data_IF_166979296445
#
_entry.id   IF_166979296445
#
_cell.length_a   1.000
_cell.length_b   1.000
_cell.length_c   1.000
_cell.angle_alpha   90.00
_cell.angle_beta   90.00
_cell.angle_gamma   90.00
#
_symmetry.space_group_name_H-M   'P 1'
#
loop_
_entity.id
_entity.type
_entity.pdbx_description
1 polymer ?
#
# COMPACT_ATOMS: atom_id res chain seq x y z
N UNK A 1 -12.64 -32.35 12.87
CA UNK A 1 -13.20 -31.31 13.48
C UNK A 1 -12.59 -30.83 14.87
N UNK A 2 -11.69 -29.96 14.26
CA UNK A 2 -11.51 -28.97 15.37
C UNK A 2 -12.45 -27.51 15.47
N UNK A 3 -12.54 -27.18 16.61
CA UNK A 3 -13.72 -26.11 16.85
C UNK A 3 -12.96 -25.05 16.77
N UNK A 4 -13.51 -24.05 16.26
CA UNK A 4 -13.08 -22.48 16.26
C UNK A 4 -13.80 -22.62 17.47
N UNK A 5 -13.10 -21.90 18.76
CA UNK A 5 -13.75 -21.29 19.65
C UNK A 5 -13.39 -19.61 18.97
N UNK A 6 -14.50 -19.08 19.03
CA UNK A 6 -15.27 -17.52 18.91
C UNK A 6 -14.54 -17.39 20.28
N UNK A 7 -13.95 -16.49 20.34
CA UNK A 7 -14.10 -15.88 21.94
C UNK A 7 -14.68 -14.48 21.72
N UNK A 8 -15.93 -14.66 22.15
CA UNK A 8 -16.63 -13.68 21.87
C UNK A 8 -16.17 -12.13 22.79
N UNK A 9 -16.24 -11.01 22.42
CA UNK A 9 -16.43 -9.81 22.95
C UNK A 9 -15.13 -9.38 23.88
N UNK A 10 -13.60 -9.24 23.40
CA UNK A 10 -12.54 -8.50 24.14
C UNK A 10 -13.21 -7.05 24.75
N UNK A 11 -12.63 -6.26 25.87
CA UNK A 11 -12.76 -5.32 26.19
C UNK A 11 -12.97 -4.20 25.08
N UNK A 12 -13.91 -3.46 24.25
CA UNK A 12 -13.88 -2.31 23.86
C UNK A 12 -13.24 -1.01 24.41
N UNK A 13 -11.87 -1.17 24.09
CA UNK A 13 -10.73 -0.03 24.25
C UNK A 13 -11.72 1.28 24.23
N UNK A 14 -11.37 2.18 25.28
CA UNK A 14 -11.90 3.37 25.17
C UNK A 14 -11.07 3.97 23.93
N UNK A 15 -11.88 4.14 22.97
CA UNK A 15 -12.00 4.74 21.64
C UNK A 15 -11.08 6.07 21.57
N UNK A 16 -9.68 6.17 21.46
CA UNK A 16 -9.01 7.58 21.46
C UNK A 16 -9.40 7.87 19.70
N UNK A 17 -10.22 8.98 20.17
CA UNK A 17 -11.31 9.29 18.74
C UNK A 17 -9.13 9.58 17.51
N UNK A 18 -8.88 9.02 16.11
CA UNK A 18 -8.27 9.58 15.80
C UNK A 18 -7.89 10.84 15.57
N UNK A 19 -8.92 11.93 15.58
CA UNK A 19 -8.81 13.00 15.39
C UNK A 19 -7.89 14.05 16.74
N UNK A 20 -8.17 13.59 18.01
CA UNK A 20 -7.10 13.46 18.80
C UNK A 20 -6.00 13.49 18.76
N UNK A 21 -4.87 14.23 18.84
CA UNK A 21 -3.50 14.40 19.00
C UNK A 21 -3.20 13.08 19.98
N UNK A 22 -2.58 12.36 19.54
CA UNK A 22 -1.75 11.13 20.80
C UNK A 22 -1.24 11.72 22.27
N UNK A 23 -1.18 11.32 23.04
CA UNK A 23 -0.86 12.41 24.58
C UNK A 23 0.78 12.36 24.13
N UNK A 24 1.24 13.39 24.92
CA UNK A 24 2.89 14.02 24.72
C UNK A 24 3.27 12.93 25.86
N UNK A 25 4.81 12.38 25.18
CA UNK A 25 5.56 11.62 26.16
C UNK A 25 7.06 12.20 25.95
N UNK A 26 7.87 11.96 26.97
CA UNK A 26 9.00 12.10 26.69
C UNK A 26 9.80 11.46 25.38
N UNK A 27 10.16 11.48 24.57
CA UNK A 27 11.09 10.80 23.91
C UNK A 27 12.44 9.98 24.10
N UNK A 28 12.81 8.84 24.29
CA UNK A 28 14.39 8.32 24.22
C UNK A 28 14.97 8.91 22.93
N UNK A 29 16.49 8.90 23.18
CA UNK A 29 17.12 9.69 21.87
C UNK A 29 17.25 8.72 21.01
N UNK A 30 17.00 8.87 19.97
CA UNK A 30 17.25 7.58 18.74
C UNK A 30 18.96 7.29 18.94
N UNK A 31 19.21 5.97 18.21
CA UNK A 31 20.55 5.20 17.90
C UNK A 31 21.05 5.41 16.76
N UNK A 32 22.11 5.87 16.39
CA UNK A 32 22.89 5.31 15.28
C UNK A 32 22.78 3.60 15.23
N UNK A 33 22.51 3.58 13.80
CA UNK A 33 22.61 2.10 13.02
C UNK A 33 23.94 1.80 12.50
N UNK A 34 23.84 3.43 11.70
CA UNK A 34 25.63 3.58 10.89
C UNK A 34 25.40 4.08 9.46
N UNK A 35 26.10 3.92 8.27
CA UNK A 35 25.93 4.56 7.24
C UNK A 35 24.72 4.00 6.39
N UNK A 36 24.35 5.02 5.94
CA UNK A 36 23.45 4.80 4.74
C UNK A 36 22.98 5.51 3.24
N UNK A 37 24.02 5.00 2.80
CA UNK A 37 24.17 5.85 1.08
C UNK A 37 24.92 6.85 1.26
N UNK A 38 24.50 8.02 1.40
CA UNK A 38 25.26 8.83 1.74
C UNK A 38 25.10 9.64 2.91
N UNK A 39 24.79 9.15 3.51
CA UNK A 39 23.48 9.76 5.15
C UNK A 39 24.18 8.95 6.04
N UNK A 40 23.34 8.81 7.25
CA UNK A 40 23.46 8.10 8.12
C UNK A 40 21.99 7.50 8.65
N UNK A 41 21.34 5.93 9.61
CA UNK A 41 20.82 5.27 9.83
C UNK A 41 20.50 5.38 11.02
N UNK A 42 19.35 5.74 11.67
CA UNK A 42 19.27 5.89 12.88
C UNK A 42 18.11 4.82 13.44
N UNK A 43 17.35 4.72 14.49
CA UNK A 43 16.68 3.99 14.77
C UNK A 43 16.00 4.00 16.34
N UNK A 44 14.45 4.40 16.50
CA UNK A 44 14.47 4.69 17.79
C UNK A 44 12.85 3.96 18.07
N UNK A 45 12.80 3.60 19.42
CA UNK A 45 11.60 3.21 19.66
C UNK A 45 10.53 3.46 20.90
N UNK A 46 9.37 3.86 20.68
CA UNK A 46 8.46 4.48 21.69
C UNK A 46 7.13 3.40 21.92
N UNK A 47 6.11 3.49 23.01
CA UNK A 47 4.93 3.20 23.11
C UNK A 47 4.00 3.34 22.26
N UNK A 48 3.52 2.42 21.40
CA UNK A 48 1.95 2.97 20.89
C UNK A 48 1.12 3.54 21.62
N UNK A 49 0.24 4.43 21.15
CA UNK A 49 -1.04 5.16 21.96
C UNK A 49 -2.12 4.11 22.37
N UNK A 50 -2.34 3.24 21.38
CA UNK A 50 -3.04 2.35 21.70
C UNK A 50 -2.27 1.46 22.20
N UNK A 51 -2.85 0.56 23.69
CA UNK A 51 -2.95 -0.56 24.01
C UNK A 51 -4.08 -1.49 23.41
N UNK A 52 -3.12 -2.93 22.83
CA UNK A 52 -3.61 -4.16 22.35
C UNK A 52 -3.51 -5.14 22.95
N UNK A 53 -4.16 -6.20 22.99
CA UNK A 53 -4.12 -7.20 23.32
C UNK A 53 -2.85 -8.25 23.58
N UNK A 54 -1.91 -7.58 22.15
CA UNK A 54 -0.59 -8.10 22.47
C UNK A 54 0.68 -6.99 22.47
N UNK A 55 1.45 -7.12 23.57
CA UNK A 55 1.95 -6.12 23.80
C UNK A 55 3.53 -5.74 22.71
N UNK A 56 3.53 -7.07 22.26
CA UNK A 56 4.54 -6.83 21.12
C UNK A 56 4.22 -5.58 20.54
N UNK A 57 3.03 -5.61 19.82
CA UNK A 57 1.91 -4.70 18.54
C UNK A 57 2.02 -3.61 19.19
N UNK A 58 2.66 -3.12 20.62
CA UNK A 58 2.53 -2.00 21.42
C UNK A 58 3.98 -1.31 21.31
N UNK A 59 4.88 -1.90 20.78
CA UNK A 59 5.94 -1.05 20.49
C UNK A 59 6.24 -0.59 18.95
N UNK A 60 6.30 0.85 18.83
CA UNK A 60 6.67 1.44 17.34
C UNK A 60 8.19 1.56 17.12
N UNK A 61 8.33 0.65 16.46
CA UNK A 61 9.70 1.29 15.69
C UNK A 61 9.71 2.29 14.39
N UNK A 62 10.71 3.23 14.88
CA UNK A 62 10.87 4.27 13.75
C UNK A 62 12.41 3.85 13.71
N UNK A 63 12.68 4.24 12.02
CA UNK A 63 13.61 3.94 11.47
C UNK A 63 14.15 5.46 10.88
N UNK A 64 15.06 6.16 10.42
CA UNK A 64 15.45 7.58 10.50
C UNK A 64 16.35 7.42 9.29
N UNK A 65 16.23 7.96 8.28
CA UNK A 65 17.65 8.10 7.47
C UNK A 65 17.99 9.43 7.12
N UNK A 66 18.95 10.11 7.70
CA UNK A 66 19.27 11.40 8.17
C UNK A 66 20.45 11.71 6.94
N UNK A 67 20.15 13.08 5.44
CA UNK A 67 21.36 13.69 4.95
C UNK A 67 22.38 13.91 5.46
N UNK A 68 23.43 14.20 4.91
CA UNK A 68 25.23 14.77 5.94
C UNK A 68 24.76 15.96 6.20
N UNK A 69 23.95 16.71 5.77
CA UNK A 69 23.97 18.42 6.36
C UNK A 69 22.03 18.69 6.63
N UNK A 70 21.99 19.30 7.32
CA UNK A 70 20.86 19.63 7.99
C UNK A 70 20.25 20.89 8.55
N UNK A 71 19.07 20.82 9.06
CA UNK A 71 18.22 20.88 9.29
C UNK A 71 17.16 20.20 8.25
N UNK A 72 16.98 18.55 8.03
CA UNK A 72 16.39 18.39 6.56
C UNK A 72 14.64 18.48 6.35
N UNK A 73 14.30 18.33 5.83
CA UNK A 73 12.48 18.17 5.33
C UNK A 73 13.09 16.58 5.34
N UNK A 74 11.51 16.31 5.96
CA UNK A 74 11.51 14.75 6.37
C UNK A 74 9.82 13.94 5.08
N UNK A 75 9.82 12.79 5.00
CA UNK A 75 9.57 12.22 4.06
C UNK A 75 9.01 10.59 5.42
N UNK A 76 7.83 10.62 5.40
CA UNK A 76 7.38 9.25 6.74
C UNK A 76 6.74 8.17 5.64
N UNK A 77 7.29 6.98 5.59
CA UNK A 77 6.43 6.39 4.80
C UNK A 77 6.24 5.08 5.05
N UNK A 78 5.17 4.61 4.69
CA UNK A 78 4.34 3.77 5.16
C UNK A 78 3.99 2.38 4.94
N UNK A 79 4.28 0.64 4.80
CA UNK A 79 4.57 -0.45 4.01
C UNK A 79 3.34 -1.09 3.84
N UNK A 80 3.16 -2.03 2.59
CA UNK A 80 2.12 -2.55 2.31
C UNK A 80 1.65 -3.50 3.24
N UNK A 81 0.34 -4.29 3.17
CA UNK A 81 0.02 -5.33 4.22
C UNK A 81 0.97 -6.90 3.82
N UNK A 82 0.89 -7.28 5.20
CA UNK A 82 1.63 -8.47 5.10
C UNK A 82 3.32 -8.58 4.51
N UNK A 83 3.39 -7.16 4.74
CA UNK A 83 5.18 -7.15 4.15
C UNK A 83 6.42 -8.14 5.15
N UNK A 84 7.61 -8.57 5.22
CA UNK A 84 7.84 -9.45 5.41
C UNK A 84 9.46 -9.00 5.73
N UNK A 85 9.56 -7.60 5.28
CA UNK A 85 10.83 -7.00 4.94
C UNK A 85 10.20 -5.19 4.62
N UNK A 86 11.28 -4.53 4.70
CA UNK A 86 11.08 -2.88 4.42
C UNK A 86 12.02 -2.41 3.33
N UNK A 87 12.51 -3.20 2.38
CA UNK A 87 13.12 -2.98 1.39
C UNK A 87 12.86 -1.35 0.77
N UNK A 88 11.52 -1.97 0.35
CA UNK A 88 10.89 -0.98 -0.26
C UNK A 88 10.99 0.10 0.49
N UNK A 89 10.81 0.34 1.72
CA UNK A 89 10.71 1.85 2.59
C UNK A 89 12.31 2.27 2.51
N UNK A 90 12.91 1.41 2.85
CA UNK A 90 14.31 1.88 2.67
C UNK A 90 14.96 2.54 1.93
N UNK A 91 14.92 1.68 0.51
CA UNK A 91 15.11 2.15 -0.82
C UNK A 91 14.65 3.84 -1.79
N UNK A 92 13.42 4.31 -0.76
CA UNK A 92 12.60 5.11 -0.92
C UNK A 92 13.43 6.01 -0.17
N UNK A 93 13.80 5.97 1.25
CA UNK A 93 14.63 6.54 2.14
C UNK A 93 15.87 6.99 1.64
N UNK A 94 16.58 5.72 0.65
CA UNK A 94 17.75 6.54 0.35
C UNK A 94 17.91 6.89 -0.70
N UNK A 95 16.69 7.11 -1.63
CA UNK A 95 16.57 7.84 -2.96
C UNK A 95 16.66 9.35 -2.38
N UNK A 96 15.68 9.60 -1.28
CA UNK A 96 15.08 11.03 -0.45
C UNK A 96 16.46 11.30 -0.31
N UNK A 97 17.69 10.67 0.64
CA UNK A 97 18.82 11.15 1.35
C UNK A 97 19.66 11.83 0.07
N UNK A 98 19.88 11.34 -0.93
CA UNK A 98 20.79 11.31 -2.32
C UNK A 98 19.96 12.88 -2.62
N UNK A 99 18.87 13.39 -2.50
CA UNK A 99 17.98 14.63 -2.38
C UNK A 99 18.44 15.18 -1.43
N UNK A 100 18.92 15.14 -0.39
CA UNK A 100 18.83 16.36 0.88
C UNK A 100 17.68 15.72 1.75
N UNK A 101 17.00 15.05 1.76
CA UNK A 101 15.46 14.91 2.39
C UNK A 101 15.81 13.54 3.16
N UNK A 102 15.17 14.17 4.07
CA UNK A 102 14.99 12.74 4.97
C UNK A 102 14.14 11.73 5.05
N UNK A 103 14.42 10.65 5.05
CA UNK A 103 13.51 9.61 5.15
C UNK A 103 13.05 8.63 6.27
N UNK A 104 12.18 8.43 6.78
CA UNK A 104 11.51 7.95 7.58
C UNK A 104 10.36 6.64 7.43
N UNK A 105 10.18 5.15 8.30
CA UNK A 105 8.97 4.94 8.39
C UNK A 105 9.26 3.90 9.07
N UNK A 106 7.45 3.44 10.01
CA UNK A 106 7.48 2.62 10.73
C UNK A 106 6.95 1.23 10.40
N UNK A 107 6.96 0.16 11.29
CA UNK A 107 6.26 -0.99 11.07
C UNK A 107 4.95 -0.55 11.66
N UNK A 108 3.67 -0.87 10.57
CA UNK A 108 2.60 -0.70 10.91
C UNK A 108 2.01 -2.04 11.76
N UNK A 109 0.79 -1.53 12.59
CA UNK A 109 0.24 -2.71 13.65
C UNK A 109 0.20 -3.77 12.88
N UNK A 110 0.85 -5.29 13.81
CA UNK A 110 0.76 -6.95 13.53
C UNK A 110 1.53 -7.15 12.53
N UNK A 111 2.09 -6.09 11.93
CA UNK A 111 3.25 -6.49 10.79
C UNK A 111 4.88 -6.35 11.69
N UNK A 112 5.69 -7.29 10.90
CA UNK A 112 7.26 -7.48 11.57
C UNK A 112 7.46 -7.62 12.82
N UNK A 113 8.05 -6.99 13.10
CA UNK A 113 8.60 -7.04 14.90
C UNK A 113 7.39 -6.42 15.80
N UNK A 114 6.59 -6.30 15.37
CA UNK A 114 5.10 -6.18 15.82
C UNK A 114 3.94 -7.35 15.89
N UNK A 115 4.59 -8.74 14.77
CA UNK A 115 3.99 -10.23 14.81
C UNK A 115 3.47 -10.32 16.07
N UNK A 116 2.62 -10.97 16.49
CA UNK A 116 2.52 -11.99 17.64
C UNK A 116 2.84 -13.38 17.30
N UNK A 117 3.51 -13.77 18.29
CA UNK A 117 4.03 -15.09 18.71
C UNK A 117 2.39 -16.23 17.44
N UNK A 118 3.14 -17.04 16.88
CA UNK A 118 1.88 -18.22 15.97
C UNK A 118 1.39 -17.16 14.89
N UNK A 119 1.47 -15.98 14.57
CA UNK A 119 1.01 -15.20 13.77
C UNK A 119 1.81 -15.09 12.71
N UNK A 120 1.42 -14.95 11.16
CA UNK A 120 2.25 -14.04 10.14
C UNK A 120 2.10 -12.43 10.08
N UNK A 121 3.25 -11.98 9.75
CA UNK A 121 2.86 -10.70 9.68
C UNK A 121 1.81 -10.39 8.63
N UNK A 122 0.93 -9.53 9.24
CA UNK A 122 -0.13 -8.84 9.07
C UNK A 122 -1.43 -9.88 9.67
N UNK A 123 -1.19 -10.84 9.25
CA UNK A 123 -2.61 -11.62 9.66
C UNK A 123 -3.31 -11.36 10.83
N UNK A 124 -3.43 -10.74 11.32
CA UNK A 124 -4.33 -9.65 12.34
C UNK A 124 -4.46 -8.33 12.08
N UNK A 125 -3.43 -7.68 11.03
CA UNK A 125 -4.29 -5.90 10.66
C UNK A 125 -5.67 -6.71 10.17
N UNK A 126 -5.90 -7.46 8.93
CA UNK A 126 -7.25 -6.95 8.39
C UNK A 126 -7.97 -8.14 9.00
N UNK A 127 -9.23 -8.15 9.84
CA UNK A 127 -9.57 -9.34 10.44
C UNK A 127 -11.57 -9.26 9.95
N UNK A 128 -12.30 -9.98 9.70
CA UNK A 128 -13.60 -10.05 9.37
C UNK A 128 -14.42 -9.74 10.65
N UNK A 129 -14.26 -8.78 10.76
CA UNK A 129 -14.54 -8.21 12.11
C UNK A 129 -14.45 -6.43 11.67
N UNK A 130 -15.48 -5.43 11.86
CA UNK A 130 -15.40 -4.18 11.38
C UNK A 130 -14.91 -3.26 12.60
N UNK A 131 -14.52 -4.28 13.74
CA UNK A 131 -14.93 -3.22 14.81
C UNK A 131 -12.99 -3.75 15.18
N UNK A 132 -12.63 -4.53 14.67
CA UNK A 132 -11.23 -5.10 14.39
C UNK A 132 -10.97 -3.94 13.92
N UNK A 133 -10.91 -4.28 12.76
CA UNK A 133 -10.75 -3.22 12.08
C UNK A 133 -10.46 -1.43 12.02
N UNK A 134 -11.14 -1.18 13.05
CA UNK A 134 -11.08 0.32 13.32
C UNK A 134 -10.38 0.26 14.31
N UNK A 135 -10.35 -0.78 15.51
CA UNK A 135 -9.15 -0.48 16.43
C UNK A 135 -7.48 -0.89 15.92
N UNK A 136 -7.39 -1.91 14.54
CA UNK A 136 -6.21 -1.14 14.21
C UNK A 136 -5.90 -0.25 13.22
N UNK A 137 -6.77 0.13 12.31
CA UNK A 137 -6.42 1.53 11.59
C UNK A 137 -6.27 2.75 12.61
N UNK A 138 -6.91 2.62 14.21
CA UNK A 138 -6.94 3.93 15.15
C UNK A 138 -5.40 3.96 15.91
N UNK A 139 -4.62 2.80 15.63
CA UNK A 139 -3.62 2.34 16.25
C UNK A 139 -2.44 3.05 15.30
N UNK A 140 -2.67 2.43 13.70
CA UNK A 140 -1.72 2.85 12.86
C UNK A 140 -1.94 4.47 12.50
N UNK A 141 -3.11 4.96 12.73
CA UNK A 141 -3.28 6.18 12.62
C UNK A 141 -2.38 7.31 14.02
N UNK A 142 -2.97 6.64 14.96
CA UNK A 142 -1.96 7.63 16.08
C UNK A 142 -0.26 7.08 16.13
N UNK A 143 0.03 5.59 15.93
CA UNK A 143 1.41 5.65 15.50
C UNK A 143 1.98 6.71 14.91
N UNK A 144 1.46 6.97 13.77
CA UNK A 144 2.42 7.74 12.95
C UNK A 144 1.85 9.15 13.52
N UNK A 145 0.99 9.60 13.98
CA UNK A 145 0.97 10.61 14.57
C UNK A 145 1.81 10.77 15.25
N UNK A 146 2.23 10.07 16.57
CA UNK A 146 3.33 9.88 17.12
C UNK A 146 5.11 9.74 16.98
N UNK A 147 4.86 9.44 16.16
CA UNK A 147 6.30 9.42 15.09
C UNK A 147 6.26 10.47 14.35
N UNK A 148 5.67 11.69 14.24
CA UNK A 148 5.69 12.68 13.31
C UNK A 148 6.48 13.62 15.13
N UNK A 149 5.43 13.34 16.07
CA UNK A 149 5.94 14.22 17.10
C UNK A 149 7.15 13.63 17.75
N UNK A 150 7.66 12.43 17.52
CA UNK A 150 9.00 11.98 18.20
C UNK A 150 9.89 12.80 16.78
N UNK A 151 10.02 12.92 15.50
CA UNK A 151 10.90 13.27 14.50
C UNK A 151 10.60 14.96 14.20
N UNK A 152 9.42 15.60 14.96
CA UNK A 152 9.53 17.28 15.38
C UNK A 152 10.49 17.57 16.74
N UNK A 153 10.74 16.67 17.30
CA UNK A 153 11.43 17.08 18.83
C UNK A 153 13.08 16.98 17.99
N UNK A 154 13.20 17.12 16.76
CA UNK A 154 14.46 16.45 16.64
C UNK A 154 15.07 18.11 15.59
N UNK A 155 16.19 18.30 16.19
CA UNK A 155 16.91 19.65 15.62
C UNK A 155 17.01 19.14 14.48
N UNK A 156 17.29 17.61 13.63
CA UNK A 156 17.80 17.80 12.47
C UNK A 156 16.88 18.00 11.51
N UNK A 157 15.22 18.05 12.16
CA UNK A 157 14.40 17.43 10.84
C UNK A 157 13.67 18.98 11.13
N UNK A 158 13.88 19.39 9.83
CA UNK A 158 12.22 20.74 9.77
C UNK A 158 10.76 19.97 10.05
N UNK A 159 10.44 20.97 11.10
CA UNK A 159 9.37 20.35 11.46
C UNK A 159 8.02 21.54 10.55
N UNK A 160 8.19 22.72 9.76
CA UNK A 160 7.82 22.90 8.63
C UNK A 160 8.04 22.47 6.96
N UNK A 161 8.24 21.39 6.67
CA UNK A 161 8.66 20.23 5.66
C UNK A 161 8.55 19.09 6.27
N UNK A 162 7.21 18.54 6.88
CA UNK A 162 7.34 17.30 6.76
C UNK A 162 6.39 16.45 5.38
N UNK A 163 6.32 15.54 5.08
CA UNK A 163 5.31 14.80 3.92
C UNK A 163 5.02 13.41 4.34
N UNK A 164 4.19 12.83 3.64
CA UNK A 164 4.33 11.03 4.11
C UNK A 164 3.48 10.54 2.45
N UNK A 165 4.25 9.23 3.04
CA UNK A 165 4.29 8.20 1.21
C UNK A 165 3.89 6.95 2.18
N UNK A 166 2.89 6.16 1.19
CA UNK A 166 2.72 4.74 1.71
C UNK A 166 2.40 4.14 0.40
N UNK A 167 2.11 2.65 0.66
CA UNK A 167 2.03 1.55 -0.75
C UNK A 167 0.90 0.56 0.03
N UNK A 168 0.37 0.16 -0.71
CA UNK A 168 -1.33 -0.51 -0.40
C UNK A 168 -2.10 -0.09 0.71
N UNK A 169 -2.32 -0.73 1.60
CA UNK A 169 -2.18 -0.48 2.99
C UNK A 169 -1.94 0.63 3.36
N UNK A 170 -0.53 0.78 3.57
CA UNK A 170 0.62 2.31 4.18
C UNK A 170 -0.57 3.17 3.32
N UNK A 171 -0.64 3.31 1.81
CA UNK A 171 -1.43 4.42 1.23
C UNK A 171 -2.38 5.00 2.05
N UNK A 172 -3.07 3.74 2.33
CA UNK A 172 -4.65 3.60 2.90
C UNK A 172 -4.59 4.79 4.27
N UNK A 173 -3.64 3.86 4.59
CA UNK A 173 -3.08 4.29 6.57
C UNK A 173 -2.98 5.59 6.21
N UNK A 174 -1.82 6.37 5.10
CA UNK A 174 -1.46 7.52 4.91
C UNK A 174 -2.26 8.13 4.55
N UNK A 175 -3.17 7.97 3.68
CA UNK A 175 -4.54 9.43 3.44
C UNK A 175 -5.19 9.52 4.65
N UNK A 176 -5.69 8.56 5.73
CA UNK A 176 -6.11 9.06 6.45
C UNK A 176 -5.61 10.23 7.09
N UNK A 177 -4.27 9.81 7.62
CA UNK A 177 -3.35 10.63 8.70
C UNK A 177 -3.34 11.54 7.75
N UNK A 178 -2.84 11.61 6.27
CA UNK A 178 -2.81 13.13 5.41
C UNK A 178 -4.26 14.05 5.55
N UNK A 179 -5.25 13.56 5.94
CA UNK A 179 -6.10 14.46 6.32
C UNK A 179 -6.51 14.83 7.57
N UNK A 180 -5.96 14.33 8.99
CA UNK A 180 -6.16 14.20 10.38
C UNK A 180 -4.86 15.36 10.68
N UNK A 181 -3.67 15.34 10.14
CA UNK A 181 -2.18 15.43 10.53
C UNK A 181 -1.80 16.90 9.78
N UNK A 182 -2.15 18.17 10.22
CA UNK A 182 -1.65 19.07 9.36
C UNK A 182 -0.39 19.30 9.12
N UNK A 183 0.54 18.95 9.89
CA UNK A 183 2.36 18.57 9.68
C UNK A 183 2.99 18.61 8.16
N UNK A 184 2.01 17.55 7.73
CA UNK A 184 2.76 16.96 6.36
C UNK A 184 1.72 18.00 5.18
N UNK A 185 2.80 18.99 4.60
CA UNK A 185 2.32 19.41 3.17
C UNK A 185 1.88 19.04 1.97
N UNK A 186 2.60 17.25 2.09
CA UNK A 186 2.50 16.65 0.78
C UNK A 186 2.66 15.35 1.04
N UNK A 187 1.60 14.63 -0.25
CA UNK A 187 1.32 12.96 0.08
C UNK A 187 1.86 12.07 -0.89
N UNK A 188 2.44 10.81 -0.90
CA UNK A 188 2.38 9.86 -2.24
C UNK A 188 1.90 8.80 -1.72
N UNK A 189 0.89 8.45 -2.29
CA UNK A 189 0.12 7.03 -2.58
C UNK A 189 0.18 6.36 -3.72
N UNK A 190 1.05 5.62 -3.37
CA UNK A 190 1.05 4.18 -3.97
C UNK A 190 0.17 3.04 -4.25
N UNK A 191 -0.20 2.79 -5.37
CA UNK A 191 -1.22 1.60 -5.78
C UNK A 191 -2.67 1.61 -4.11
N UNK A 192 -2.84 2.96 -3.75
CA UNK A 192 -3.92 3.08 -2.45
C UNK A 192 -5.04 4.07 -2.96
N UNK A 193 -6.14 3.23 -2.20
CA UNK A 193 -7.79 4.02 -2.20
C UNK A 193 -8.50 4.78 -0.76
N UNK A 194 -9.45 5.28 -1.23
CA UNK A 194 -10.08 5.50 -0.24
C UNK A 194 -11.26 4.96 -0.29
N UNK A 195 -12.73 4.84 0.47
CA UNK A 195 -13.42 3.93 0.49
C UNK A 195 -13.28 2.70 1.21
N UNK A 196 -13.03 2.24 2.88
CA UNK A 196 -12.56 1.58 3.55
C UNK A 196 -13.64 0.46 3.33
N UNK A 197 -15.21 0.15 3.24
CA UNK A 197 -15.98 -0.15 3.09
C UNK A 197 -15.88 -1.49 1.92
N UNK A 198 -15.99 -0.21 0.27
CA UNK A 198 -16.12 -0.85 -0.84
C UNK A 198 -14.51 -1.43 -1.48
N UNK A 199 -13.27 -1.10 -0.35
CA UNK A 199 -12.27 -2.28 -0.30
C UNK A 199 -12.25 -3.24 0.00
N UNK A 200 -12.80 -3.06 1.30
CA UNK A 200 -13.63 -4.82 2.10
C UNK A 200 -14.24 -6.22 1.25
N UNK A 201 -15.39 -5.44 0.09
CA UNK A 201 -16.30 -5.81 0.12
C UNK A 201 -15.92 -6.39 -1.64
N UNK A 202 -14.79 -5.37 -2.55
CA UNK A 202 -14.57 -5.72 -3.60
C UNK A 202 -13.39 -5.97 -4.14
N UNK A 203 -12.50 -6.25 -2.87
CA UNK A 203 -10.47 -6.59 -3.06
C UNK A 203 -10.93 -8.21 -3.10
N UNK A 204 -9.76 -8.23 -4.44
CA UNK A 204 -9.48 -9.64 -4.28
C UNK A 204 -8.69 -10.18 -3.60
N UNK A 205 -7.98 -9.27 -2.46
CA UNK A 205 -7.15 -10.15 -1.24
C UNK A 205 -8.16 -10.92 -0.35
N UNK A 206 -8.75 -9.91 0.06
CA UNK A 206 -9.68 -10.21 0.85
C UNK A 206 -11.19 -10.97 1.33
N UNK A 207 -11.26 -11.82 0.18
CA UNK A 207 -12.07 -12.67 -0.27
C UNK A 207 -12.45 -13.36 0.79
N UNK A 208 -11.34 -14.08 1.88
CA UNK A 208 -12.03 -14.89 3.00
C UNK A 208 -12.86 -14.04 3.72
N UNK A 209 -12.37 -12.71 4.05
CA UNK A 209 -12.87 -12.04 5.55
C UNK A 209 -14.03 -11.79 5.52
N UNK A 210 -14.33 -11.21 3.65
CA UNK A 210 -15.86 -10.76 3.29
C UNK A 210 -16.78 -11.89 3.46
N UNK A 211 -16.51 -13.11 2.79
CA UNK A 211 -17.33 -13.92 3.07
C UNK A 211 -17.39 -14.37 4.49
N UNK A 212 -16.65 -14.45 5.28
CA UNK A 212 -16.70 -14.27 6.95
C UNK A 212 -17.53 -13.29 7.23
N UNK A 213 -17.44 -11.85 6.93
CA UNK A 213 -18.40 -11.01 7.14
C UNK A 213 -19.70 -10.83 6.83
N UNK A 214 -19.85 -11.87 5.49
CA UNK A 214 -21.12 -11.98 4.81
C UNK A 214 -21.68 -12.49 5.54
N UNK A 215 -21.65 -14.02 5.98
CA UNK A 215 -21.62 -15.34 7.09
C UNK A 215 -22.48 -14.53 8.32
N UNK A 216 -21.91 -13.57 9.01
CA UNK A 216 -22.04 -12.64 9.81
C UNK A 216 -23.08 -11.45 10.03
N UNK A 217 -23.65 -11.63 8.59
CA UNK A 217 -25.01 -10.26 8.46
C UNK A 217 -24.41 -9.30 8.14
N UNK A 218 -23.31 -8.99 7.92
CA UNK A 218 -22.69 -7.54 7.39
C UNK A 218 -23.00 -7.37 5.85
N UNK A 219 -23.44 -6.49 5.72
CA UNK A 219 -23.57 -5.92 4.54
C UNK A 219 -22.45 -4.67 3.91
N UNK A 220 -22.39 -4.14 2.56
CA UNK A 220 -21.38 -3.18 2.57
C UNK A 220 -21.65 -2.03 2.76
N UNK A 221 -22.86 -1.49 3.23
CA UNK A 221 -23.42 -0.44 3.93
C UNK A 221 -23.00 -0.81 5.21
N UNK A 222 -23.85 -1.69 5.89
CA UNK A 222 -22.95 -1.56 7.38
C UNK A 222 -21.64 -1.49 7.89
N UNK A 223 -20.93 -2.16 6.64
CA UNK A 223 -19.29 -1.92 7.16
C UNK A 223 -19.46 -0.56 6.73
N UNK A 224 -19.67 0.41 5.92
CA UNK A 224 -19.75 1.46 5.67
C UNK A 224 -19.88 1.97 7.25
N UNK A 225 -20.82 2.45 7.31
CA UNK A 225 -21.35 2.57 8.82
C UNK A 225 -20.53 2.71 9.99
N UNK A 226 -20.01 1.33 9.76
CA UNK A 226 -19.40 1.07 11.06
C UNK A 226 -17.70 1.60 11.17
N UNK A 227 -17.54 1.22 9.79
CA UNK A 227 -16.02 2.24 9.66
C UNK A 227 -16.11 3.90 9.53
N UNK A 228 -16.83 4.35 9.54
CA UNK A 228 -17.02 5.85 9.68
C UNK A 228 -16.30 6.71 10.05
N UNK A 229 -15.49 6.42 11.68
CA UNK A 229 -14.79 7.21 12.61
C UNK A 229 -13.21 7.13 11.43
N UNK A 230 -13.02 5.73 11.23
CA UNK A 230 -11.38 5.48 10.29
C UNK A 230 -11.42 5.83 8.53
N UNK A 231 -12.42 6.45 7.93
CA UNK A 231 -12.68 6.38 6.85
C UNK A 231 -11.88 7.49 6.30
N UNK A 232 -10.92 7.18 5.14
CA UNK A 232 -10.13 8.47 4.53
C UNK A 232 -10.95 9.47 4.01
N UNK A 233 -12.05 9.18 3.27
CA UNK A 233 -12.83 10.40 2.55
C UNK A 233 -13.60 11.38 3.51
N UNK A 234 -13.89 10.96 5.15
CA UNK A 234 -14.38 12.02 5.69
C UNK A 234 -13.22 13.03 6.30
N UNK A 235 -11.81 12.99 6.06
CA UNK A 235 -11.23 13.87 6.46
C UNK A 235 -9.98 14.43 5.31
N UNK A 236 -9.73 13.92 4.29
CA UNK A 236 -9.45 14.48 3.01
C UNK A 236 -10.21 15.51 2.48
N UNK A 237 -11.19 16.13 2.58
CA UNK A 237 -11.68 17.16 2.28
C UNK A 237 -10.79 18.44 2.67
N UNK A 238 -10.64 18.39 3.87
CA UNK A 238 -9.84 19.35 4.57
C UNK A 238 -8.05 19.78 3.46
N UNK A 239 -7.64 18.85 2.80
CA UNK A 239 -6.59 18.87 2.15
C UNK A 239 -6.73 18.91 0.61
N UNK A 240 -7.76 19.28 0.17
CA UNK A 240 -8.48 19.24 -1.42
C UNK A 240 -7.61 19.72 -2.22
N UNK A 241 -6.93 21.31 -1.88
CA UNK A 241 -5.59 21.67 -2.71
C UNK A 241 -4.21 21.37 -2.07
N UNK A 242 -4.20 20.34 -1.22
CA UNK A 242 -2.54 20.22 -1.26
C UNK A 242 -2.11 19.31 -1.86
N UNK A 243 -0.65 19.28 -2.31
CA UNK A 243 -0.01 18.53 -2.85
C UNK A 243 0.33 17.50 -2.91
N UNK A 244 -0.59 16.52 -3.70
CA UNK A 244 -0.06 15.09 -3.60
C UNK A 244 -0.07 14.41 -4.92
N UNK A 245 0.49 12.96 -5.13
CA UNK A 245 0.69 12.35 -6.12
C UNK A 245 -0.20 10.91 -5.76
N UNK A 246 -1.06 10.34 -6.52
CA UNK A 246 -1.73 9.42 -6.76
C UNK A 246 -1.16 8.56 -7.91
N UNK A 247 0.06 7.33 -7.78
CA UNK A 247 0.47 5.99 -8.24
C UNK A 247 -0.37 5.10 -8.73
N UNK A 248 -1.26 4.66 -9.70
CA UNK A 248 -3.00 3.78 -9.73
C UNK A 248 -2.30 2.69 -10.60
N UNK A 249 -3.00 1.73 -10.48
CA UNK A 249 -2.91 0.82 -10.93
C UNK A 249 -4.06 0.37 -12.13
N UNK A 250 -4.49 0.10 -13.60
CA UNK A 250 -5.21 0.30 -14.43
C UNK A 250 -6.11 -1.60 -13.93
N UNK A 251 -5.55 -2.19 -13.79
CA UNK A 251 -6.40 -3.47 -13.35
C UNK A 251 -5.92 -4.06 -12.14
N UNK A 252 -6.23 -3.15 -11.34
CA UNK A 252 -5.83 -3.40 -10.06
C UNK A 252 -6.80 -3.87 -9.69
N UNK A 253 -6.79 -5.31 -8.78
CA UNK A 253 -8.24 -5.67 -8.10
C UNK A 253 -8.03 -6.31 -6.78
N UNK A 254 -7.48 -5.80 -6.21
CA UNK A 254 -6.53 -5.77 -5.12
C UNK A 254 -7.10 -4.16 -4.50
N UNK A 255 -6.60 -3.38 -4.94
CA UNK A 255 -7.66 -1.78 -4.41
C UNK A 255 -8.59 -1.74 -5.88
N UNK A 256 -9.80 -1.58 -5.86
CA UNK A 256 -10.59 -1.34 -6.98
C UNK A 256 -10.63 -0.35 -7.27
N UNK A 257 -10.60 0.16 -8.81
CA UNK A 257 -10.77 1.16 -9.64
C UNK A 257 -11.83 2.42 -8.60
N UNK A 258 -12.70 2.36 -8.57
CA UNK A 258 -13.58 3.13 -7.25
C UNK A 258 -13.26 3.45 -6.31
N UNK A 259 -12.12 2.63 -5.81
CA UNK A 259 -11.32 3.24 -4.26
C UNK A 259 -10.27 4.34 -5.10
N UNK A 260 -9.47 3.69 -5.59
CA UNK A 260 -8.64 4.78 -6.35
C UNK A 260 -9.06 6.18 -6.98
N UNK A 261 -10.23 6.02 -7.63
CA UNK A 261 -10.92 7.12 -7.89
C UNK A 261 -11.59 8.45 -6.95
N UNK A 262 -12.02 7.33 -5.94
CA UNK A 262 -12.66 8.59 -5.05
C UNK A 262 -11.20 9.22 -4.17
N UNK A 263 -10.32 8.51 -4.12
CA UNK A 263 -9.04 9.08 -3.60
C UNK A 263 -8.42 10.52 -4.39
N UNK A 264 -8.61 10.32 -5.40
CA UNK A 264 -7.84 11.18 -6.66
C UNK A 264 -9.34 12.28 -6.58
N UNK A 265 -10.55 11.90 -6.40
CA UNK A 265 -11.40 13.02 -6.25
C UNK A 265 -11.57 13.50 -4.91
N UNK A 266 -11.17 13.63 -3.89
CA UNK A 266 -11.34 13.87 -2.77
C UNK A 266 -9.62 14.86 -2.58
N UNK A 267 -8.81 14.28 -3.38
CA UNK A 267 -7.61 15.37 -4.19
C UNK A 267 -7.43 16.23 -5.17
N UNK A 268 -8.28 16.96 -5.54
CA UNK A 268 -8.36 17.51 -6.98
C UNK A 268 -7.17 18.31 -7.38
N UNK A 269 -6.26 18.51 -6.56
CA UNK A 269 -5.25 19.26 -6.56
C UNK A 269 -3.78 17.82 -6.77
N UNK A 270 -4.23 17.00 -6.69
CA UNK A 270 -3.12 15.73 -6.79
C UNK A 270 -2.98 15.76 -8.50
N UNK A 271 -1.64 15.22 -8.51
CA UNK A 271 -1.23 14.69 -9.82
C UNK A 271 -1.02 12.86 -9.92
N UNK A 272 -1.67 12.17 -10.84
CA UNK A 272 -1.71 11.27 -11.46
C UNK A 272 -0.84 10.50 -12.14
N UNK A 273 -0.12 9.19 -11.99
CA UNK A 273 0.14 8.27 -12.57
C UNK A 273 -0.16 7.08 -13.10
N UNK A 274 -0.36 6.48 -13.85
CA UNK A 274 -0.86 5.35 -13.86
C UNK A 274 -0.15 3.91 -14.19
N UNK A 275 -0.36 3.34 -13.89
CA UNK A 275 0.86 1.54 -14.02
C UNK A 275 0.06 0.87 -15.14
N UNK A 276 0.34 0.50 -16.36
CA UNK A 276 -0.47 -0.01 -16.89
C UNK A 276 -0.42 -1.64 -16.77
N UNK A 277 -0.71 -2.04 -15.49
CA UNK A 277 -0.27 -3.82 -14.90
C UNK A 277 -1.85 -3.44 -13.95
N UNK A 278 -1.97 -4.63 -13.14
CA UNK A 278 -2.29 -5.08 -11.74
C UNK A 278 -1.73 -4.40 -10.51
N UNK A 279 -2.03 -4.92 -8.93
CA UNK A 279 -1.55 -4.42 -8.42
C UNK A 279 0.14 -5.00 -7.65
N UNK A 280 0.34 -6.45 -8.62
CA UNK A 280 1.64 -6.99 -8.17
C UNK A 280 2.56 -6.37 -8.66
N UNK A 281 2.34 -6.15 -10.72
CA UNK A 281 3.11 -5.89 -10.93
C UNK A 281 4.04 -4.60 -11.11
N UNK A 282 3.67 -3.49 -10.04
CA UNK A 282 3.94 -2.88 -9.38
C UNK A 282 5.90 -3.51 -8.93
N UNK A 283 5.79 -4.06 -8.60
CA UNK A 283 7.22 -5.03 -8.19
C UNK A 283 8.14 -4.67 -9.20
N UNK A 284 7.72 -4.62 -10.72
CA UNK A 284 8.23 -5.16 -11.54
C UNK A 284 9.20 -3.96 -11.92
N UNK A 285 8.70 -2.54 -11.78
CA UNK A 285 8.87 -1.25 -12.01
C UNK A 285 9.23 0.02 -10.33
N UNK A 286 9.35 -0.87 -9.47
CA UNK A 286 9.53 0.05 -7.94
C UNK A 286 10.22 0.57 -8.26
N UNK A 287 11.90 0.41 -8.65
CA UNK A 287 12.50 0.99 -8.48
C UNK A 287 12.61 2.10 -9.14
N UNK A 288 11.60 2.46 -10.75
CA UNK A 288 11.18 3.81 -11.28
C UNK A 288 9.91 4.56 -10.30
N UNK A 289 9.32 3.75 -9.93
CA UNK A 289 8.37 4.32 -8.25
C UNK A 289 8.79 4.84 -7.70
N UNK A 290 9.53 4.32 -6.86
CA UNK A 290 10.51 5.08 -5.69
C UNK A 290 10.93 6.83 -5.96
N UNK A 291 12.13 6.28 -7.20
CA UNK A 291 12.38 7.44 -7.76
C UNK A 291 11.34 8.65 -8.31
N UNK A 292 10.23 8.29 -8.68
CA UNK A 292 9.14 9.05 -9.26
C UNK A 292 8.78 9.79 -7.50
N UNK A 293 8.73 8.98 -7.30
CA UNK A 293 7.73 9.58 -5.39
C UNK A 293 8.82 10.75 -4.61
N UNK A 294 10.25 10.56 -5.01
CA UNK A 294 11.04 11.16 -4.35
C UNK A 294 11.68 12.20 -5.06
N UNK A 295 11.61 12.44 -6.78
CA UNK A 295 11.38 13.41 -7.37
C UNK A 295 10.24 14.14 -7.50
N UNK A 296 9.21 13.94 -6.98
CA UNK A 296 7.66 14.72 -6.66
C UNK A 296 8.06 15.49 -5.20
N UNK A 297 8.87 14.84 -4.23
CA UNK A 297 9.25 15.44 -2.82
C UNK A 297 10.33 16.52 -2.94
N UNK A 298 11.31 15.74 -3.70
CA UNK A 298 12.59 17.32 -4.38
C UNK A 298 11.80 18.29 -4.62
N UNK A 299 10.56 17.93 -5.36
CA UNK A 299 10.29 19.30 -6.23
C UNK A 299 9.28 20.28 -5.29
N UNK A 300 8.76 19.16 -4.74
CA UNK A 300 7.66 19.78 -3.78
C UNK A 300 8.64 21.04 -2.74
N UNK A 301 9.43 20.34 -2.17
CA UNK A 301 10.56 21.01 -0.67
C UNK A 301 11.27 22.07 -1.63
N UNK A 302 11.69 21.84 -2.87
CA UNK A 302 12.64 22.90 -3.68
C UNK A 302 11.98 23.90 -4.15
N UNK A 303 10.42 23.83 -4.02
CA UNK A 303 9.24 24.73 -4.80
C UNK A 303 9.07 24.93 -5.68
N UNK A 304 9.60 23.21 -6.35
CA UNK A 304 9.52 23.83 -8.41
C UNK A 304 8.68 23.15 -8.80
N UNK A 305 8.38 23.41 -9.96
CA UNK A 305 7.12 22.49 -10.88
C UNK A 305 7.74 21.08 -10.88
N UNK A 306 6.58 20.26 -10.93
CA UNK A 306 6.38 18.91 -11.04
C UNK A 306 5.90 18.67 -11.82
N UNK A 307 6.26 17.61 -12.67
CA UNK A 307 5.14 17.50 -13.96
C UNK A 307 5.46 15.56 -13.92
N UNK A 308 4.26 15.08 -13.57
CA UNK A 308 4.23 13.94 -13.64
C UNK A 308 3.99 12.89 -14.99
N UNK A 309 4.66 12.04 -15.20
CA UNK A 309 5.01 10.71 -16.24
C UNK A 309 2.65 10.50 -16.20
N UNK A 310 2.41 10.90 -17.58
CA UNK A 310 0.78 10.23 -17.88
C UNK A 310 0.63 8.71 -17.18
N UNK A 311 1.53 7.68 -17.36
CA UNK A 311 1.99 6.30 -17.31
C UNK A 311 3.50 5.48 -17.09
N UNK A 312 3.68 4.57 -16.50
CA UNK A 312 4.78 3.90 -16.62
C UNK A 312 4.05 2.43 -16.44
N UNK A 313 4.60 1.66 -17.74
CA UNK A 313 4.62 0.70 -18.58
C UNK A 313 5.06 -0.34 -17.41
N UNK A 314 4.86 -1.30 -17.32
CA UNK A 314 4.96 -2.16 -16.32
C UNK A 314 4.44 -3.67 -16.85
N UNK A 315 4.81 -5.34 -16.78
CA UNK A 315 4.26 -6.36 -17.10
C UNK A 315 3.28 -6.77 -15.91
N UNK A 316 2.11 -6.96 -16.44
CA UNK A 316 1.01 -7.64 -15.34
C UNK A 316 1.13 -9.02 -15.34
N UNK A 317 1.56 -9.62 -14.32
CA UNK A 317 1.22 -10.55 -13.56
C UNK A 317 -0.34 -11.48 -13.61
N UNK A 318 -0.36 -12.60 -13.69
CA UNK A 318 -1.73 -13.33 -14.05
C UNK A 318 -1.53 -15.01 -14.50
N UNK A 319 -2.72 -15.24 -13.33
CA UNK A 319 -3.03 -16.84 -13.66
C UNK A 319 -4.07 -17.50 -14.08
N UNK A 320 -3.87 -18.79 -14.56
CA UNK A 320 -5.12 -18.73 -15.28
C UNK A 320 -5.21 -19.97 -15.90
N UNK A 321 -5.88 -21.10 -16.84
CA UNK A 321 -6.06 -21.80 -17.22
C UNK A 321 -6.35 -21.56 -18.86
N UNK A 322 -5.01 -22.11 -19.79
CA UNK A 322 -5.10 -22.25 -21.28
C UNK A 322 -5.50 -23.13 -21.59
N UNK A 323 -6.21 -23.09 -23.01
CA UNK A 323 -6.69 -24.65 -23.39
C UNK A 323 -6.15 -24.52 -25.24
N UNK A 324 -5.37 -25.24 -24.99
CA UNK A 324 -4.27 -25.09 -26.38
C UNK A 324 -4.90 -26.13 -27.37
N UNK A 325 -5.15 -26.07 -28.59
CA UNK A 325 -5.59 -27.45 -29.65
C UNK A 325 -4.63 -28.46 -29.46
N UNK A 326 -3.59 -28.22 -29.10
CA UNK A 326 -2.87 -29.24 -29.63
C UNK A 326 -2.64 -30.08 -28.01
N UNK A 327 -2.73 -29.64 -27.01
CA UNK A 327 -2.11 -29.94 -25.49
C UNK A 327 -3.45 -30.09 -24.71
N UNK A 328 -4.33 -29.67 -24.87
CA UNK A 328 -5.51 -29.54 -24.16
C UNK A 328 -5.93 -27.75 -22.75
N UNK A 329 -5.77 -28.56 -21.90
CA UNK A 329 -5.92 -27.48 -20.53
C UNK A 329 -4.48 -27.55 -19.82
N UNK A 330 -4.40 -26.36 -19.73
CA UNK A 330 -2.80 -25.91 -19.05
C UNK A 330 -3.17 -25.34 -17.47
N UNK A 331 -2.49 -25.48 -16.38
CA UNK A 331 -2.62 -24.11 -15.65
C UNK A 331 -1.82 -23.31 -15.91
N UNK A 332 -1.66 -21.99 -16.28
CA UNK A 332 -0.66 -21.43 -16.41
C UNK A 332 -0.41 -19.62 -15.37
N UNK A 333 0.42 -19.97 -14.97
CA UNK A 333 1.60 -18.32 -14.86
C UNK A 333 1.76 -17.79 -15.79
N UNK A 334 0.99 -16.61 -16.25
CA UNK A 334 1.46 -15.59 -17.51
C UNK A 334 1.84 -14.08 -16.75
N UNK A 335 2.97 -13.70 -17.68
CA UNK A 335 3.36 -12.24 -17.68
C UNK A 335 2.93 -11.49 -19.31
N UNK A 336 2.28 -10.89 -18.80
CA UNK A 336 1.90 -9.85 -20.27
C UNK A 336 3.04 -9.00 -20.35
N UNK A 337 4.04 -9.22 -21.24
CA UNK A 337 4.88 -8.10 -21.66
C UNK A 337 4.65 -6.96 -22.44
N UNK A 338 3.57 -7.29 -23.03
CA UNK A 338 3.05 -5.75 -23.69
C UNK A 338 1.33 -5.88 -23.89
N UNK A 339 1.06 -4.78 -23.21
CA UNK A 339 -0.62 -4.91 -23.20
C UNK A 339 -0.93 -3.23 -23.48
N UNK A 340 -1.51 -2.72 -24.70
CA UNK A 340 -1.20 -1.11 -25.04
C UNK A 340 -2.65 -1.14 -24.47
N UNK A 341 -3.72 -1.77 -24.37
CA UNK A 341 -5.07 -1.62 -24.09
C UNK A 341 -5.44 -2.49 -23.38
N UNK A 342 -6.51 -2.59 -22.30
CA UNK A 342 -7.97 -3.32 -22.00
C UNK A 342 -8.15 -4.65 -23.24
N UNK A 343 -8.55 -4.25 -24.23
CA UNK A 343 -9.10 -4.62 -25.15
C UNK A 343 -8.14 -4.87 -26.48
N UNK A 344 -7.22 -4.83 -26.01
CA UNK A 344 -5.80 -4.75 -27.38
C UNK A 344 -4.95 -6.22 -27.41
N UNK A 345 -4.44 -6.27 -28.46
CA UNK A 345 -3.76 -7.60 -28.65
C UNK A 345 -2.68 -7.30 -27.52
N UNK A 346 -2.70 -8.28 -26.58
CA UNK A 346 -1.93 -8.46 -25.87
C UNK A 346 -0.51 -9.98 -26.10
N UNK A 347 0.68 -9.60 -25.82
CA UNK A 347 1.72 -10.70 -25.73
C UNK A 347 2.13 -11.16 -23.68
N UNK A 348 1.49 -12.35 -24.00
CA UNK A 348 1.60 -12.82 -22.56
C UNK A 348 2.72 -13.91 -22.73
N UNK A 349 3.95 -13.81 -21.97
CA UNK A 349 4.92 -15.23 -21.45
C UNK A 349 4.13 -16.09 -20.58
N UNK A 350 3.58 -17.40 -20.94
CA UNK A 350 3.27 -18.14 -20.19
C UNK A 350 4.06 -19.38 -20.08
N UNK A 351 4.22 -19.77 -18.18
CA UNK A 351 5.12 -20.56 -17.65
C UNK A 351 3.70 -22.00 -17.33
N UNK A 352 3.86 -22.73 -18.13
CA UNK A 352 2.87 -23.84 -17.92
C UNK A 352 3.66 -25.15 -17.36
N UNK A 353 2.33 -25.68 -17.11
CA UNK A 353 2.46 -27.10 -16.79
C UNK A 353 3.80 -28.17 -17.82
N UNK A 354 3.35 -27.77 -19.19
CA UNK A 354 4.36 -28.17 -20.28
C UNK A 354 4.83 -27.17 -20.82
N UNK A 355 5.79 -26.52 -20.10
CA UNK A 355 6.66 -25.42 -20.36
C UNK A 355 5.95 -23.73 -20.71
N UNK A 356 7.29 -23.52 -21.59
CA UNK A 356 7.20 -22.11 -21.62
C UNK A 356 6.75 -21.58 -23.24
N UNK A 357 5.59 -20.84 -23.16
CA UNK A 357 4.85 -20.39 -24.47
C UNK A 357 4.39 -19.06 -24.46
N UNK A 358 4.41 -18.32 -25.91
CA UNK A 358 4.25 -17.43 -25.81
C UNK A 358 2.60 -17.00 -26.39
N UNK A 359 1.80 -16.35 -25.92
CA UNK A 359 0.18 -16.54 -26.15
C UNK A 359 0.09 -15.02 -26.55
N UNK A 360 0.04 -15.03 -28.18
CA UNK A 360 -0.61 -13.58 -28.85
C UNK A 360 -2.29 -13.45 -28.92
N UNK A 361 -2.96 -12.87 -28.07
CA UNK A 361 -4.26 -12.83 -27.84
C UNK A 361 -4.87 -11.84 -27.75
N UNK A 362 -6.64 -11.37 -28.09
CA UNK A 362 -7.52 -10.51 -27.65
C UNK A 362 -7.83 -10.37 -26.62
N UNK A 363 -8.39 -10.07 -25.63
CA UNK A 363 -9.17 -10.59 -24.46
C UNK A 363 -10.49 -10.39 -24.87
N UNK A 364 -11.09 -11.15 -24.61
CA UNK A 364 -12.90 -11.57 -24.73
C UNK A 364 -13.34 -10.92 -23.52
N UNK A 365 -14.82 -11.27 -22.65
CA UNK A 365 -15.18 -11.08 -21.85
C UNK A 365 -14.92 -12.09 -20.82
N UNK A 366 -15.25 -12.08 -19.75
CA UNK A 366 -14.91 -12.80 -18.20
C UNK A 366 -13.34 -13.17 -18.22
N UNK A 367 -12.51 -12.91 -18.39
CA UNK A 367 -11.18 -13.34 -18.07
C UNK A 367 -10.39 -14.23 -19.11
N UNK A 368 -11.45 -14.34 -20.22
CA UNK A 368 -11.23 -14.98 -21.33
C UNK A 368 -10.36 -14.33 -22.61
N UNK A 369 -9.40 -15.14 -23.20
CA UNK A 369 -8.53 -13.81 -24.02
C UNK A 369 -8.57 -15.53 -25.47
N UNK A 370 -8.60 -15.26 -26.57
CA UNK A 370 -8.61 -16.05 -27.75
C UNK A 370 -7.25 -15.48 -28.49
N UNK A 371 -6.40 -16.48 -29.22
CA UNK A 371 -5.43 -16.38 -29.70
C UNK A 371 -4.68 -17.52 -30.26
N UNK A 372 -3.22 -16.78 -30.59
CA UNK A 372 -2.29 -17.74 -31.17
C UNK A 372 -1.15 -18.67 -30.06
N UNK A 373 -0.96 -19.62 -29.71
CA UNK A 373 -0.17 -20.64 -28.75
C UNK A 373 1.45 -20.26 -29.58
N UNK A 374 2.03 -19.80 -29.38
CA UNK A 374 3.65 -19.82 -29.80
C UNK A 374 4.02 -20.85 -29.24
N UNK A 375 5.16 -22.44 -29.37
CA UNK A 375 5.80 -22.74 -29.30
C UNK A 375 6.72 -22.97 -29.62
N UNK A 376 8.41 -23.60 -29.35
CA UNK A 376 9.35 -23.87 -30.07
C UNK A 376 9.28 -24.95 -31.73
N UNK A 377 8.65 -25.91 -31.27
CA UNK A 377 7.46 -27.12 -32.21
C UNK A 377 7.23 -26.97 -33.41
N UNK A 378 5.79 -26.22 -32.56
CA UNK A 378 4.61 -26.27 -33.33
C UNK A 378 3.64 -24.92 -33.04
N UNK A 379 3.21 -24.10 -33.70
CA UNK A 379 2.32 -23.25 -33.36
C UNK A 379 0.60 -23.32 -33.45
N UNK A 380 -0.36 -23.06 -32.08
CA UNK A 380 -1.37 -23.34 -32.67
C UNK A 380 -2.40 -22.38 -32.35
N UNK A 381 -3.99 -22.63 -31.71
CA UNK A 381 -4.46 -21.68 -31.38
C UNK A 381 -4.80 -22.10 -30.16
N UNK A 382 -5.53 -21.38 -29.26
CA UNK A 382 -5.77 -21.68 -27.51
C UNK A 382 -6.87 -20.20 -27.00
N UNK A 383 -7.25 -20.49 -25.70
CA UNK A 383 -8.18 -19.38 -25.45
C UNK A 383 -7.03 -19.58 -23.71
N UNK A 384 -7.12 -18.21 -23.15
CA UNK A 384 -6.53 -18.13 -21.90
C UNK A 384 -7.71 -17.33 -20.92
N UNK A 385 -8.03 -18.35 -20.10
CA UNK A 385 -9.07 -18.23 -19.48
C UNK A 385 -8.19 -17.23 -18.23
N UNK A 386 -8.25 -16.05 -17.36
CA UNK A 386 -6.88 -15.87 -16.54
C UNK A 386 -7.69 -14.90 -15.85
N UNK A 387 -6.88 -14.76 -14.28
CA UNK A 387 -7.32 -13.26 -13.95
C UNK A 387 -6.05 -12.62 -13.23
N UNK A 388 -5.93 -10.89 -13.67
CA UNK A 388 -4.78 -10.21 -13.53
C UNK A 388 -4.57 -9.91 -11.91
N UNK A 389 -3.09 -10.58 -11.20
CA UNK A 389 -2.75 -10.47 -10.13
C UNK A 389 -2.65 -8.90 -10.13
#
# INVERSE_FOLDING_TARGET
>A
MAACVWLAGGPAFAQTAIEQPPPQIAFEPWRVVGPAGKGTEMVATFPSPVASPYPVNDTVTLRVFLPPSGPAPVVLALHYWGATDLRAERALCLELVRRGIAGAYISLPYHLERTPEGSRSGALAIQPDPKALIDTMTQAVLDVRRAVDFLAARPEIRTDAMAIAGTSLGAIVASTVFGLEPRFGAAVFMLGGADLAHILWHSSRVVAEREAMRRNGFTEESVRDELASVEPLRFLPSRANSPALVIRARYDTVIPRHASDELSAALPASKTVWLDTGHYGGVFVQRRLLREAASFFDAFFSRRAYTAPERISAPTARIGVELATEDGANVALGLDVARPGAHSLQTTLLLTTRGLRLFLGVPLEKGVSAGFVLKPERPGVGLLWSVVL
#
